data_IF_188606083578
#
_entry.id   IF_188606083578
#
_cell.length_a   1.000
_cell.length_b   1.000
_cell.length_c   1.000
_cell.angle_alpha   90.00
_cell.angle_beta   90.00
_cell.angle_gamma   90.00
#
_symmetry.space_group_name_H-M   'P 1'
#
loop_
_entity.id
_entity.type
_entity.pdbx_description
1 polymer ?
#
# COMPACT_ATOMS: atom_id res chain seq x y z
N UNK A 1 2.45 -26.24 10.71
CA UNK A 1 3.51 -25.01 10.56
C UNK A 1 4.22 -24.89 9.08
N UNK A 2 5.02 -25.63 9.12
CA UNK A 2 6.03 -26.07 8.00
C UNK A 2 5.04 -26.15 6.32
N UNK A 3 4.25 -27.23 6.89
CA UNK A 3 3.05 -27.38 5.53
C UNK A 3 2.54 -26.23 5.31
N UNK A 4 1.91 -25.43 6.07
CA UNK A 4 1.20 -24.20 5.56
C UNK A 4 2.07 -22.83 4.84
N UNK A 5 3.20 -22.80 5.63
CA UNK A 5 4.25 -21.94 5.26
C UNK A 5 4.42 -21.89 3.62
N UNK A 6 5.12 -24.02 3.29
CA UNK A 6 5.37 -24.04 2.17
C UNK A 6 4.19 -23.54 0.69
N UNK A 7 2.69 -23.78 0.97
CA UNK A 7 1.75 -23.41 -0.07
C UNK A 7 1.24 -22.32 -0.01
N UNK A 8 1.97 -21.55 1.64
CA UNK A 8 1.82 -19.81 1.07
C UNK A 8 2.67 -19.41 0.17
N UNK A 9 4.29 -19.76 0.13
CA UNK A 9 5.14 -19.62 -0.82
C UNK A 9 5.15 -20.07 -2.66
N UNK A 10 4.34 -21.59 -2.18
CA UNK A 10 3.73 -21.66 -3.38
C UNK A 10 2.83 -20.73 -4.33
N UNK A 11 1.79 -20.31 -3.04
CA UNK A 11 0.74 -19.39 -3.95
C UNK A 11 1.26 -17.90 -4.16
N UNK A 12 2.45 -17.56 -3.41
CA UNK A 12 3.19 -16.44 -3.67
C UNK A 12 3.73 -16.79 -4.98
N UNK A 13 4.34 -17.42 -5.06
CA UNK A 13 5.12 -17.78 -6.67
C UNK A 13 4.70 -17.81 -7.91
N UNK A 14 2.60 -18.77 -7.87
CA UNK A 14 1.89 -18.81 -8.81
C UNK A 14 1.38 -17.34 -9.25
N UNK A 15 1.05 -16.39 -8.09
CA UNK A 15 0.27 -15.13 -7.82
C UNK A 15 1.75 -14.04 -8.89
N UNK A 16 2.67 -13.84 -8.30
CA UNK A 16 4.13 -13.25 -9.23
C UNK A 16 4.15 -13.75 -10.35
N UNK A 17 4.19 -15.07 -11.14
CA UNK A 17 4.23 -15.53 -11.72
C UNK A 17 3.00 -15.14 -13.19
N UNK A 18 1.99 -15.11 -12.58
CA UNK A 18 0.52 -14.92 -13.19
C UNK A 18 0.54 -13.31 -13.63
N UNK A 19 1.01 -12.45 -12.10
CA UNK A 19 1.08 -10.74 -12.41
C UNK A 19 2.14 -10.46 -13.51
N UNK A 20 3.22 -11.38 -13.37
CA UNK A 20 4.16 -10.79 -14.08
C UNK A 20 4.12 -11.25 -16.09
N UNK A 21 3.40 -12.53 -16.02
CA UNK A 21 2.73 -12.73 -17.24
C UNK A 21 1.55 -11.94 -17.87
N UNK A 22 0.71 -11.88 -17.00
CA UNK A 22 -0.02 -10.37 -17.11
C UNK A 22 0.42 -9.00 -17.89
N UNK A 23 1.45 -8.43 -17.19
CA UNK A 23 1.83 -7.49 -17.51
C UNK A 23 2.70 -7.72 -18.82
N UNK A 24 3.55 -8.55 -18.92
CA UNK A 24 4.04 -8.95 -20.07
C UNK A 24 3.12 -9.01 -21.35
N UNK A 25 2.55 -9.51 -20.81
CA UNK A 25 1.34 -10.10 -22.70
C UNK A 25 0.85 -8.07 -22.51
N UNK A 26 0.09 -7.57 -21.76
CA UNK A 26 -0.67 -6.54 -22.12
C UNK A 26 0.20 -5.68 -22.06
N UNK A 27 1.48 -5.47 -22.16
CA UNK A 27 2.23 -4.44 -22.77
C UNK A 27 2.83 -4.62 -24.38
N UNK A 28 2.51 -5.97 -24.46
CA UNK A 28 2.81 -6.12 -26.16
C UNK A 28 1.79 -6.01 -26.86
N UNK A 29 0.26 -6.29 -26.49
CA UNK A 29 -1.04 -5.58 -27.09
C UNK A 29 -1.11 -4.46 -27.09
N UNK A 30 -0.46 -3.52 -26.32
CA UNK A 30 -0.36 -1.80 -26.88
C UNK A 30 0.35 -1.84 -28.20
N UNK A 31 -0.34 -1.39 -28.89
CA UNK A 31 0.61 -0.61 -30.50
C UNK A 31 1.34 0.36 -30.10
N UNK A 32 2.23 0.24 -30.55
CA UNK A 32 3.24 1.01 -30.72
C UNK A 32 5.24 0.19 -30.55
N UNK A 33 5.70 0.68 -31.10
CA UNK A 33 7.19 0.12 -31.44
C UNK A 33 7.95 0.77 -30.19
N UNK A 34 8.57 -0.32 -28.77
CA UNK A 34 8.76 0.67 -27.39
C UNK A 34 10.60 1.27 -28.17
N UNK A 35 11.23 0.80 -28.99
CA UNK A 35 12.06 1.39 -29.71
C UNK A 35 11.81 2.78 -30.06
N UNK A 36 11.10 2.93 -30.67
CA UNK A 36 10.20 4.12 -31.62
C UNK A 36 9.73 5.35 -30.69
N UNK A 37 9.71 4.71 -29.19
CA UNK A 37 8.87 5.68 -28.40
C UNK A 37 10.57 6.29 -27.64
N UNK A 38 11.29 5.64 -27.30
CA UNK A 38 12.68 5.51 -27.04
C UNK A 38 13.62 6.84 -27.69
N UNK A 39 13.73 6.81 -28.87
CA UNK A 39 14.36 7.41 -29.96
C UNK A 39 13.44 8.65 -30.20
N UNK A 40 12.53 8.65 -30.42
CA UNK A 40 11.60 9.64 -30.95
C UNK A 40 11.52 9.22 -32.32
N UNK A 41 10.79 9.93 -33.06
CA UNK A 41 9.67 9.92 -34.60
C UNK A 41 11.01 9.79 -35.25
N UNK A 42 12.09 10.16 -35.23
CA UNK A 42 13.24 10.48 -36.56
C UNK A 42 14.19 9.71 -36.41
N UNK A 43 13.76 8.39 -35.60
CA UNK A 43 15.25 7.34 -35.59
C UNK A 43 15.63 6.44 -36.71
N UNK A 44 16.59 6.29 -36.90
CA UNK A 44 16.96 5.90 -38.14
C UNK A 44 16.70 4.61 -37.97
N UNK A 45 16.42 3.87 -38.67
CA UNK A 45 15.99 2.62 -39.48
C UNK A 45 16.94 1.50 -38.88
N UNK A 46 18.37 1.40 -39.27
CA UNK A 46 19.40 0.86 -38.59
C UNK A 46 19.49 0.65 -37.81
N UNK A 47 19.06 1.99 -36.81
CA UNK A 47 19.32 1.79 -35.48
C UNK A 47 18.31 1.32 -34.39
N UNK A 48 17.37 1.12 -35.38
CA UNK A 48 15.49 0.80 -34.71
C UNK A 48 16.51 -0.88 -34.22
N UNK A 49 16.49 -1.23 -35.70
CA UNK A 49 16.90 -2.72 -36.27
C UNK A 49 18.17 -3.12 -35.40
N UNK A 50 19.07 -2.25 -34.75
CA UNK A 50 19.87 -2.33 -34.14
C UNK A 50 20.19 -2.89 -32.58
N UNK A 51 19.20 -1.73 -32.30
CA UNK A 51 18.54 -1.87 -30.09
C UNK A 51 17.50 -2.51 -30.27
N UNK A 52 16.49 -3.37 -31.58
CA UNK A 52 15.41 -3.84 -31.49
C UNK A 52 16.26 -5.84 -31.38
N UNK A 53 17.60 -6.25 -31.50
CA UNK A 53 18.40 -7.10 -31.84
C UNK A 53 19.06 -7.23 -30.17
N UNK A 54 19.66 -6.27 -30.11
CA UNK A 54 20.63 -5.73 -28.71
C UNK A 54 19.61 -6.28 -27.40
N UNK A 55 18.34 -5.68 -27.45
CA UNK A 55 17.03 -5.87 -26.24
C UNK A 55 16.65 -7.14 -26.92
N UNK A 56 16.79 -7.68 -27.95
CA UNK A 56 16.45 -9.49 -27.86
C UNK A 56 14.48 -9.45 -28.09
N UNK A 57 14.66 -8.35 -28.57
CA UNK A 57 13.21 -8.23 -29.28
C UNK A 57 12.49 -8.68 -30.42
N UNK A 58 13.25 -9.42 -31.31
CA UNK A 58 12.87 -10.08 -31.89
C UNK A 58 13.04 -11.48 -31.86
N UNK A 59 13.46 -12.18 -30.76
CA UNK A 59 13.17 -13.42 -29.91
C UNK A 59 11.56 -13.47 -30.01
N UNK A 60 11.52 -15.02 -30.13
CA UNK A 60 10.12 -15.54 -29.86
C UNK A 60 9.38 -15.33 -28.21
N UNK A 61 8.62 -14.77 -28.27
CA UNK A 61 7.65 -13.97 -27.17
C UNK A 61 8.02 -14.99 -25.43
N UNK A 62 7.71 -16.46 -25.68
CA UNK A 62 8.60 -17.11 -24.84
C UNK A 62 9.95 -16.99 -24.21
N UNK A 63 10.61 -16.58 -25.48
CA UNK A 63 12.13 -16.59 -25.03
C UNK A 63 12.61 -15.30 -24.21
N UNK A 64 11.79 -13.91 -24.73
CA UNK A 64 11.98 -13.01 -23.94
C UNK A 64 10.99 -13.30 -22.74
N UNK A 65 9.73 -13.86 -22.33
CA UNK A 65 9.23 -13.99 -20.91
C UNK A 65 10.30 -14.27 -20.29
N UNK A 66 11.00 -15.66 -20.30
CA UNK A 66 11.43 -16.80 -19.52
C UNK A 66 13.28 -15.45 -19.21
N UNK A 67 13.75 -15.18 -20.38
CA UNK A 67 14.82 -13.89 -19.82
C UNK A 67 13.93 -12.60 -18.78
N UNK A 68 13.25 -11.69 -19.22
CA UNK A 68 12.68 -11.23 -18.19
C UNK A 68 12.35 -11.78 -16.65
N UNK A 69 11.94 -13.03 -16.53
CA UNK A 69 12.24 -13.76 -15.39
C UNK A 69 13.09 -13.89 -14.69
N UNK A 70 13.96 -14.19 -15.68
CA UNK A 70 15.45 -15.04 -15.11
C UNK A 70 16.24 -13.28 -14.72
N UNK A 71 16.65 -12.14 -15.20
CA UNK A 71 16.32 -11.46 -15.21
C UNK A 71 15.71 -10.71 -13.78
N UNK A 72 14.66 -10.99 -14.02
CA UNK A 72 14.01 -10.08 -12.38
C UNK A 72 14.17 -10.98 -11.34
N UNK A 73 14.35 -12.34 -11.15
CA UNK A 73 14.72 -13.07 -9.65
C UNK A 73 16.27 -12.62 -9.64
N UNK A 74 16.97 -12.35 -10.42
CA UNK A 74 18.31 -11.83 -9.90
C UNK A 74 18.79 -10.10 -9.69
N UNK A 75 17.07 -9.52 -9.53
CA UNK A 75 17.11 -8.38 -9.05
C UNK A 75 17.24 -7.08 -10.32
N UNK A 76 17.43 -7.53 -11.73
CA UNK A 76 17.94 -6.71 -12.86
C UNK A 76 16.42 -6.75 -13.27
N UNK A 77 15.72 -5.40 -13.49
CA UNK A 77 14.60 -5.16 -13.75
C UNK A 77 15.30 -4.67 -15.15
N UNK A 78 16.39 -4.29 -16.23
CA UNK A 78 16.51 -3.48 -16.43
C UNK A 78 16.95 -2.18 -16.90
N UNK A 79 16.99 -1.60 -18.08
CA UNK A 79 17.10 0.18 -18.17
C UNK A 79 16.04 0.83 -18.44
N UNK A 80 15.67 2.19 -17.81
CA UNK A 80 14.20 2.49 -17.91
C UNK A 80 14.76 3.45 -19.21
N UNK A 81 13.70 3.08 -20.11
CA UNK A 81 13.97 3.98 -21.55
C UNK A 81 13.81 5.53 -21.57
N UNK A 82 12.98 6.22 -20.70
CA UNK A 82 12.78 7.56 -20.38
C UNK A 82 14.18 8.39 -19.69
N UNK A 83 14.39 7.30 -18.73
CA UNK A 83 15.33 8.27 -18.26
C UNK A 83 16.77 7.61 -17.94
N UNK A 84 17.05 6.75 -18.73
CA UNK A 84 18.33 5.93 -18.85
C UNK A 84 19.06 5.67 -17.86
N UNK A 85 18.63 5.30 -17.04
CA UNK A 85 19.25 4.29 -15.19
C UNK A 85 18.54 3.44 -15.26
N UNK A 86 19.35 2.45 -14.30
CA UNK A 86 18.94 0.88 -13.95
C UNK A 86 17.11 1.40 -13.59
N UNK A 87 16.57 0.35 -13.29
CA UNK A 87 15.05 0.51 -12.80
C UNK A 87 15.28 -0.09 -11.63
N UNK A 88 16.50 -1.12 -10.93
CA UNK A 88 16.50 -1.07 -9.83
C UNK A 88 17.04 -0.14 -9.13
N UNK A 89 18.14 0.88 -9.31
CA UNK A 89 18.70 1.88 -8.66
C UNK A 89 17.46 2.73 -8.54
N UNK A 90 16.44 3.29 -9.69
CA UNK A 90 14.97 4.29 -9.40
C UNK A 90 14.50 3.34 -8.18
N UNK A 91 13.94 2.55 -8.79
CA UNK A 91 12.77 1.54 -7.26
C UNK A 91 14.09 1.90 -6.12
N UNK A 92 15.55 1.89 -6.11
CA UNK A 92 16.07 1.55 -4.43
C UNK A 92 15.87 3.21 -4.24
N UNK A 93 15.85 4.14 -5.07
CA UNK A 93 15.99 5.80 -4.24
C UNK A 93 14.45 6.14 -4.63
N UNK A 94 13.55 5.08 -4.91
CA UNK A 94 11.83 5.95 -4.62
C UNK A 94 11.53 5.21 -2.88
N UNK A 95 11.79 4.04 -3.10
CA UNK A 95 11.43 3.04 -2.01
C UNK A 95 11.55 3.91 -0.84
N UNK A 96 12.20 4.31 -0.08
CA UNK A 96 12.31 4.87 1.24
C UNK A 96 11.44 5.81 1.66
N UNK A 97 10.89 6.73 0.52
CA UNK A 97 10.29 7.51 0.55
C UNK A 97 8.86 7.28 0.99
N UNK A 98 8.45 6.06 -0.18
CA UNK A 98 6.91 5.31 0.29
C UNK A 98 6.85 5.10 1.28
N UNK A 99 7.80 4.21 1.56
CA UNK A 99 7.57 3.41 3.68
C UNK A 99 7.91 4.51 3.86
N UNK A 100 8.80 5.43 4.22
CA UNK A 100 8.09 6.85 5.24
C UNK A 100 6.53 7.35 5.13
N UNK A 101 6.03 7.44 3.78
CA UNK A 101 4.66 7.63 3.71
C UNK A 101 3.63 6.74 4.49
N UNK A 102 4.02 5.67 4.42
CA UNK A 102 3.66 4.16 4.49
C UNK A 102 3.30 4.61 6.14
N UNK A 103 4.21 4.48 6.96
CA UNK A 103 4.60 4.09 8.58
C UNK A 103 4.14 5.32 9.13
N UNK A 104 4.23 6.48 8.42
CA UNK A 104 3.45 7.86 8.44
C UNK A 104 1.58 7.89 8.63
N UNK A 105 1.26 7.61 7.62
CA UNK A 105 0.10 7.20 7.08
C UNK A 105 -0.73 5.83 8.34
N UNK A 106 -0.07 5.43 8.58
CA UNK A 106 -0.10 3.59 9.33
C UNK A 106 -0.35 4.12 10.53
N UNK A 107 0.96 4.93 11.21
CA UNK A 107 0.63 5.42 12.97
C UNK A 107 -0.35 6.41 13.09
N UNK A 108 -0.86 7.46 11.97
CA UNK A 108 -1.97 8.09 12.17
C UNK A 108 -3.25 7.22 12.12
N UNK A 109 -3.42 6.26 11.16
CA UNK A 109 -4.56 5.48 10.97
C UNK A 109 -4.84 4.78 12.30
N UNK A 110 -3.89 3.94 12.85
CA UNK A 110 -3.92 3.18 14.04
C UNK A 110 -3.84 3.66 14.86
N UNK A 111 -3.41 4.76 15.24
CA UNK A 111 -3.81 5.80 16.68
C UNK A 111 -5.04 6.04 17.08
N UNK A 112 -5.65 7.27 15.31
CA UNK A 112 -7.10 7.86 15.44
C UNK A 112 -8.06 6.48 15.57
N UNK A 113 -7.59 5.58 14.55
CA UNK A 113 -8.83 4.77 14.16
C UNK A 113 -9.05 3.71 15.68
N UNK A 114 -7.96 3.18 16.11
CA UNK A 114 -8.26 2.56 17.50
C UNK A 114 -8.99 3.51 18.57
N UNK A 115 -8.70 4.67 18.86
CA UNK A 115 -9.11 5.65 19.57
C UNK A 115 -10.43 6.02 20.04
N UNK A 116 -10.47 6.19 18.40
CA UNK A 116 -11.93 6.86 17.94
C UNK A 116 -13.31 5.43 17.85
N UNK A 117 -12.75 4.17 17.88
CA UNK A 117 -13.52 2.69 17.85
C UNK A 117 -13.38 2.42 19.61
N UNK A 118 -12.82 2.34 20.00
CA UNK A 118 -12.95 2.86 21.52
C UNK A 118 -14.09 3.54 22.07
N UNK A 119 -13.81 4.72 22.34
CA UNK A 119 -14.30 5.99 22.32
C UNK A 119 -15.82 5.70 22.28
N UNK A 120 -16.24 5.30 20.89
CA UNK A 120 -17.70 4.77 19.89
C UNK A 120 -17.96 3.79 20.54
N UNK A 121 -17.76 2.69 20.97
CA UNK A 121 -18.01 1.36 21.50
C UNK A 121 -17.79 2.00 23.37
N UNK A 122 -17.53 2.47 23.78
CA UNK A 122 -17.82 2.44 25.17
C UNK A 122 -18.73 3.86 25.83
N UNK A 123 -18.98 4.70 24.36
CA UNK A 123 -20.45 5.54 24.49
C UNK A 123 -21.39 4.86 23.55
N UNK A 124 -21.58 3.72 23.74
CA UNK A 124 -22.75 3.51 22.69
C UNK A 124 -23.90 3.81 22.82
N UNK A 125 -24.38 4.41 21.51
CA UNK A 125 -25.86 4.73 20.98
C UNK A 125 -25.74 6.37 21.46
N UNK A 126 -24.65 6.88 21.93
CA UNK A 126 -24.31 8.50 22.18
C UNK A 126 -24.41 9.21 21.05
N UNK A 127 -23.83 10.65 21.44
CA UNK A 127 -23.77 11.29 20.09
C UNK A 127 -22.12 11.18 19.68
N UNK A 128 -21.11 10.98 20.90
CA UNK A 128 -19.46 10.67 20.33
C UNK A 128 -19.99 9.42 19.64
N UNK A 129 -20.35 8.04 19.58
CA UNK A 129 -20.69 7.00 19.13
C UNK A 129 -20.94 6.82 17.56
N UNK A 130 -22.37 8.29 17.30
CA UNK A 130 -22.97 9.06 16.24
C UNK A 130 -22.00 9.72 15.08
N UNK A 131 -21.52 10.80 16.11
CA UNK A 131 -20.19 11.74 15.24
C UNK A 131 -18.70 10.31 15.02
N UNK A 132 -18.18 9.92 15.34
CA UNK A 132 -17.14 9.00 15.01
C UNK A 132 -17.38 8.17 14.00
N UNK A 133 -18.66 7.25 14.69
CA UNK A 133 -18.63 6.25 13.06
C UNK A 133 -19.34 7.36 11.71
N UNK A 134 -19.88 8.71 11.65
CA UNK A 134 -20.58 9.00 11.28
C UNK A 134 -18.71 9.85 10.04
N UNK A 135 -18.34 10.50 10.75
CA UNK A 135 -16.39 10.59 10.38
C UNK A 135 -15.94 9.11 9.63
N UNK A 136 -16.00 8.16 10.34
CA UNK A 136 -15.73 7.46 9.70
C UNK A 136 -16.48 6.86 8.31
N UNK A 137 -17.50 6.75 8.12
CA UNK A 137 -18.51 6.43 6.92
C UNK A 137 -18.04 7.55 6.14
N UNK A 138 -18.13 8.73 6.33
CA UNK A 138 -17.12 9.67 5.61
C UNK A 138 -15.29 9.45 4.58
N UNK A 139 -14.85 9.19 5.68
CA UNK A 139 -13.42 8.77 6.09
C UNK A 139 -13.13 7.60 4.63
N UNK A 140 -14.33 6.58 4.50
CA UNK A 140 -14.54 5.56 3.33
C UNK A 140 -14.88 6.21 2.20
N UNK A 141 -15.53 6.73 2.65
CA UNK A 141 -16.69 7.01 1.59
C UNK A 141 -15.67 8.20 0.30
N UNK A 142 -15.42 9.62 0.66
CA UNK A 142 -14.71 10.14 0.17
C UNK A 142 -13.80 9.96 -0.36
N UNK A 143 -13.08 10.04 -1.39
CA UNK A 143 -12.19 9.58 -2.59
C UNK A 143 -10.66 10.13 -1.57
N UNK A 144 -9.39 9.35 -1.67
CA UNK A 144 -8.23 10.29 -0.88
C UNK A 144 -7.98 11.62 -1.53
N UNK A 145 -8.42 11.30 -3.00
CA UNK A 145 -7.82 12.62 -3.54
C UNK A 145 -8.36 13.90 -3.51
N UNK A 146 -9.46 13.60 -3.39
CA UNK A 146 -10.33 14.89 -2.74
C UNK A 146 -9.85 15.42 -1.36
N UNK A 147 -10.07 14.39 -0.31
CA UNK A 147 -9.17 14.52 1.14
C UNK A 147 -7.76 15.74 1.02
N UNK A 148 -6.64 14.77 0.21
CA UNK A 148 -5.90 15.55 -0.27
C UNK A 148 -5.56 16.88 -0.95
N UNK A 149 -6.89 17.18 -1.55
CA UNK A 149 -6.57 18.57 -2.18
C UNK A 149 -7.57 19.46 -0.95
N UNK A 150 -8.31 18.95 -0.58
CA UNK A 150 -8.88 19.47 0.61
C UNK A 150 -7.61 20.24 1.42
N UNK A 151 -6.88 19.70 1.92
CA UNK A 151 -5.88 19.64 2.78
C UNK A 151 -4.72 20.83 2.32
N UNK A 152 -4.34 20.03 0.85
CA UNK A 152 -3.24 21.22 0.44
C UNK A 152 -4.14 22.29 0.16
N UNK A 153 -5.32 22.89 0.22
CA UNK A 153 -6.07 24.01 -0.51
C UNK A 153 -6.19 25.21 1.35
N UNK A 154 -6.77 24.30 2.33
CA UNK A 154 -6.67 25.01 3.32
C UNK A 154 -5.33 24.98 4.07
N UNK A 155 -4.66 23.88 4.48
CA UNK A 155 -3.63 24.02 4.97
C UNK A 155 -2.50 24.35 4.75
N UNK A 156 -2.06 24.20 3.62
CA UNK A 156 -0.93 24.52 2.80
C UNK A 156 -0.92 25.59 2.42
N UNK A 157 -2.01 26.04 1.27
CA UNK A 157 -2.08 27.01 0.74
C UNK A 157 -3.00 28.64 1.47
N UNK A 158 -3.57 28.03 2.24
CA UNK A 158 -4.74 29.16 2.62
C UNK A 158 -3.80 30.00 3.79
N UNK A 159 -3.34 28.37 4.88
CA UNK A 159 -2.97 28.99 5.94
C UNK A 159 -0.97 29.01 6.08
N UNK A 160 -0.53 28.46 4.79
CA UNK A 160 0.53 28.06 4.93
C UNK A 160 1.47 27.64 6.47
N UNK A 161 0.65 26.79 6.82
CA UNK A 161 1.10 25.92 7.88
C UNK A 161 2.28 25.08 7.59
N UNK A 162 1.81 24.28 6.38
CA UNK A 162 2.53 22.89 5.19
C UNK A 162 3.03 22.80 4.14
N UNK A 163 4.04 22.82 3.98
CA UNK A 163 4.47 22.74 2.59
C UNK A 163 3.08 22.18 1.68
N UNK A 164 3.12 22.60 0.18
CA UNK A 164 2.43 22.16 -0.65
C UNK A 164 2.85 20.58 -1.44
N UNK A 165 3.66 20.13 -1.67
CA UNK A 165 4.67 20.01 -1.95
C UNK A 165 6.00 19.13 -1.78
N UNK A 166 6.51 18.18 -1.85
CA UNK A 166 7.78 17.74 -1.61
C UNK A 166 7.92 17.07 -0.52
N UNK A 167 9.19 16.54 -0.21
CA UNK A 167 9.42 15.98 0.90
C UNK A 167 11.08 15.93 1.05
N UNK A 168 11.19 16.92 0.82
CA UNK A 168 12.67 17.60 1.20
C UNK A 168 12.92 18.06 3.06
N UNK A 169 12.02 17.37 3.40
CA UNK A 169 11.71 18.25 5.30
C UNK A 169 10.44 17.25 5.25
N UNK A 170 10.77 16.53 7.22
CA UNK A 170 9.63 15.54 7.25
C UNK A 170 8.41 16.31 7.42
N UNK A 171 8.13 17.32 7.74
CA UNK A 171 7.06 18.47 7.38
C UNK A 171 6.31 18.13 6.14
N UNK A 172 6.74 17.79 5.00
CA UNK A 172 6.16 17.39 3.51
C UNK A 172 5.55 16.12 3.48
N UNK A 173 6.46 15.40 4.70
CA UNK A 173 4.58 13.84 4.60
C UNK A 173 3.44 14.37 5.49
N UNK A 174 3.23 15.27 6.49
CA UNK A 174 2.07 15.29 6.91
C UNK A 174 0.72 15.05 6.99
N UNK A 175 0.80 16.02 5.65
CA UNK A 175 -0.77 16.04 5.03
C UNK A 175 -0.67 15.00 4.21
N UNK A 176 0.43 14.52 2.88
CA UNK A 176 -0.08 12.88 2.55
C UNK A 176 -0.51 12.15 3.53
N UNK A 177 0.30 11.69 4.60
CA UNK A 177 0.30 10.93 5.29
C UNK A 177 -1.11 11.03 6.26
N UNK A 178 -1.80 12.14 6.44
CA UNK A 178 -3.20 12.83 7.54
C UNK A 178 -4.53 12.32 5.95
N UNK A 179 -3.82 11.91 5.02
CA UNK A 179 -4.98 12.06 3.49
C UNK A 179 -5.07 10.24 3.51
N UNK A 180 -3.64 9.83 3.58
CA UNK A 180 -3.84 8.48 3.30
C UNK A 180 -4.78 7.93 4.80
N UNK A 181 -4.17 8.24 6.21
CA UNK A 181 -4.49 7.27 7.27
C UNK A 181 -5.82 7.73 7.43
N UNK A 182 -6.47 8.55 7.18
CA UNK A 182 -7.84 8.99 7.18
C UNK A 182 -9.34 7.89 6.43
N UNK A 183 -8.60 7.49 5.29
CA UNK A 183 -9.34 6.33 4.84
C UNK A 183 -9.38 4.67 5.60
N UNK A 184 -7.84 4.84 5.94
CA UNK A 184 -7.78 3.51 7.10
C UNK A 184 -8.15 3.53 8.25
N UNK A 185 -7.58 5.18 8.53
CA UNK A 185 -8.45 5.29 10.34
C UNK A 185 -10.17 4.98 10.18
N UNK A 186 -10.72 5.46 9.48
CA UNK A 186 -12.24 5.19 9.05
C UNK A 186 -12.35 3.48 9.36
N UNK A 187 -12.26 2.35 8.59
CA UNK A 187 -11.89 1.69 7.97
C UNK A 187 -11.46 0.64 10.28
N UNK A 188 -10.93 0.97 10.39
CA UNK A 188 -10.25 0.91 11.76
C UNK A 188 -11.20 1.18 13.08
N UNK A 189 -11.66 2.55 13.05
CA UNK A 189 -12.39 3.05 13.23
C UNK A 189 -13.48 1.99 14.52
N UNK A 190 -14.22 1.63 12.87
CA UNK A 190 -15.46 0.58 12.56
C UNK A 190 -15.19 -0.60 13.45
N UNK A 191 -14.07 -1.58 12.93
CA UNK A 191 -13.85 -2.53 13.18
C UNK A 191 -13.45 -2.78 14.70
N UNK A 192 -13.34 -1.64 15.27
CA UNK A 192 -11.93 -1.48 16.70
C UNK A 192 -13.33 -1.54 17.17
N UNK A 193 -14.62 -0.85 16.86
CA UNK A 193 -15.92 -0.78 17.59
C UNK A 193 -16.79 -2.16 17.53
N UNK A 194 -17.06 -2.73 16.44
CA UNK A 194 -18.33 -4.10 16.32
C UNK A 194 -17.20 -4.51 17.23
N UNK A 195 -15.85 -5.07 17.07
CA UNK A 195 -15.21 -6.24 17.76
C UNK A 195 -14.75 -5.97 19.50
N UNK A 196 -15.06 -4.64 19.64
CA UNK A 196 -15.13 -4.16 20.97
C UNK A 196 -16.32 -4.52 21.76
N UNK A 197 -17.62 -4.26 20.71
CA UNK A 197 -18.59 -4.29 21.69
C UNK A 197 -19.16 -5.84 21.38
N UNK A 198 -18.92 -7.07 20.12
CA UNK A 198 -18.88 -8.12 20.64
C UNK A 198 -18.74 -8.93 21.93
N UNK A 199 -16.96 -8.05 21.75
CA UNK A 199 -16.40 -9.08 23.23
C UNK A 199 -17.13 -8.56 24.35
N UNK A 200 -17.36 -7.40 24.49
CA UNK A 200 -18.16 -6.91 26.00
C UNK A 200 -19.05 -7.42 26.10
N UNK A 201 -20.25 -8.52 25.35
CA UNK A 201 -21.16 -9.49 25.50
C UNK A 201 -21.05 -10.74 25.85
N UNK A 202 -19.28 -10.92 25.81
CA UNK A 202 -19.19 -12.21 26.06
C UNK A 202 -18.59 -12.66 27.87
N UNK A 203 -19.31 -13.82 28.45
CA UNK A 203 -19.16 -13.90 30.40
C UNK A 203 -18.01 -14.03 30.71
N UNK A 204 -17.44 -14.01 30.31
CA UNK A 204 -15.41 -14.08 30.84
C UNK A 204 -15.72 -12.50 31.04
N UNK A 205 -16.33 -11.61 30.44
CA UNK A 205 -16.18 -10.26 31.15
C UNK A 205 -17.43 -9.94 32.08
N UNK A 206 -18.43 -10.51 31.58
CA UNK A 206 -19.60 -10.77 33.32
C UNK A 206 -18.68 -10.65 34.61
N UNK A 207 -18.32 -12.23 34.33
CA UNK A 207 -16.92 -12.72 35.28
C UNK A 207 -16.35 -11.29 36.08
N UNK A 208 -15.66 -10.65 35.07
CA UNK A 208 -14.75 -9.67 35.24
C UNK A 208 -15.20 -8.53 36.00
N UNK A 209 -17.00 -7.99 35.85
CA UNK A 209 -17.38 -7.01 36.33
C UNK A 209 -18.05 -7.61 37.61
N UNK A 210 -18.33 -9.16 37.86
CA UNK A 210 -18.75 -9.55 39.33
C UNK A 210 -17.55 -9.78 40.15
N UNK A 211 -16.32 -9.77 40.06
CA UNK A 211 -15.08 -9.52 40.90
C UNK A 211 -14.79 -8.32 41.37
N UNK A 212 -15.67 -7.35 40.76
CA UNK A 212 -15.61 -5.89 41.03
C UNK A 212 -14.55 -4.82 40.59
N UNK A 213 -14.48 -5.67 39.84
CA UNK A 213 -13.23 -4.25 38.09
C UNK A 213 -13.73 -3.37 37.97
N UNK A 214 -13.34 -2.32 38.20
CA UNK A 214 -13.89 -0.40 37.52
C UNK A 214 -13.91 -1.01 35.93
N UNK A 215 -14.97 -0.40 35.51
CA UNK A 215 -15.68 -0.71 34.34
C UNK A 215 -14.20 -0.39 33.21
N UNK A 216 -13.51 0.34 33.77
CA UNK A 216 -12.05 1.16 32.69
C UNK A 216 -11.42 -0.07 32.48
N UNK A 217 -10.95 -0.67 33.61
CA UNK A 217 -10.45 -1.84 34.09
C UNK A 217 -10.54 -3.14 33.15
N UNK A 218 -12.18 -3.30 33.17
CA UNK A 218 -12.68 -4.73 32.12
C UNK A 218 -12.78 -4.50 30.62
N UNK A 219 -12.41 -2.86 30.30
CA UNK A 219 -12.40 -2.43 28.54
C UNK A 219 -11.03 -2.90 28.67
N UNK A 220 -9.88 -2.10 28.99
CA UNK A 220 -8.73 -2.50 29.09
C UNK A 220 -7.63 -3.39 28.57
N UNK A 221 -8.02 -4.37 30.04
CA UNK A 221 -7.31 -5.44 30.55
C UNK A 221 -7.92 -6.89 30.21
N UNK A 222 -9.41 -7.09 29.97
CA UNK A 222 -10.01 -7.78 29.33
C UNK A 222 -10.66 -8.04 28.14
N UNK A 223 -11.14 -6.44 27.95
CA UNK A 223 -11.90 -6.71 26.85
C UNK A 223 -11.03 -6.55 24.85
N UNK A 224 -10.26 -5.50 25.19
CA UNK A 224 -9.52 -4.46 24.51
C UNK A 224 -8.23 -5.86 24.11
N UNK A 225 -7.85 -6.51 24.26
CA UNK A 225 -7.13 -7.46 24.23
C UNK A 225 -7.63 -8.11 23.18
N UNK A 226 -8.63 -8.62 23.22
CA UNK A 226 -9.38 -9.82 22.46
C UNK A 226 -9.86 -9.39 21.26
N UNK A 227 -10.48 -8.11 21.43
CA UNK A 227 -11.14 -7.28 20.73
C UNK A 227 -9.84 -6.85 19.26
N UNK A 228 -9.16 -6.51 19.73
CA UNK A 228 -7.78 -5.90 19.14
C UNK A 228 -7.07 -7.17 17.84
N UNK A 229 -7.31 -8.45 18.08
CA UNK A 229 -7.05 -9.47 17.01
C UNK A 229 -7.33 -9.26 15.64
N UNK A 230 -9.06 -9.09 15.39
CA UNK A 230 -9.07 -8.81 14.13
C UNK A 230 -8.36 -7.68 13.47
N UNK A 231 -8.58 -6.53 14.45
CA UNK A 231 -8.13 -5.29 14.37
C UNK A 231 -6.11 -4.96 13.78
N UNK A 232 -5.00 -6.03 14.65
CA UNK A 232 -4.24 -6.50 14.38
C UNK A 232 -4.20 -6.71 12.82
N UNK A 233 -4.69 -7.85 12.63
CA UNK A 233 -4.83 -8.18 11.12
C UNK A 233 -4.89 -7.17 10.07
N UNK A 234 -5.83 -6.52 10.34
CA UNK A 234 -6.43 -5.47 9.53
C UNK A 234 -5.39 -4.51 9.39
N UNK A 235 -4.79 -3.80 10.33
CA UNK A 235 -3.69 -3.20 10.30
C UNK A 235 -2.54 -3.82 9.57
N UNK A 236 -1.97 -5.09 9.69
CA UNK A 236 -0.95 -5.63 8.93
C UNK A 236 -1.09 -5.58 7.38
N UNK A 237 -2.37 -5.74 6.60
CA UNK A 237 -3.04 -5.59 5.49
C UNK A 237 -2.93 -4.70 4.83
N UNK A 238 -3.34 -3.29 6.00
CA UNK A 238 -3.24 -2.04 5.49
C UNK A 238 -2.09 -1.69 4.80
N UNK A 239 -0.77 -1.94 5.90
CA UNK A 239 0.62 -1.71 6.08
C UNK A 239 1.24 -2.01 4.54
N UNK A 240 0.40 -3.28 4.48
CA UNK A 240 1.20 -4.01 3.06
C UNK A 240 0.46 -3.06 1.59
N UNK A 241 -0.78 -2.80 1.83
CA UNK A 241 -1.32 -2.32 0.91
C UNK A 241 -0.36 -0.57 0.66
N UNK A 242 -0.47 0.24 1.50
CA UNK A 242 0.18 1.09 1.85
C UNK A 242 1.99 1.45 0.94
N UNK A 243 2.41 -0.30 1.22
CA UNK A 243 3.73 -0.03 1.16
C UNK A 243 4.39 -0.25 -0.21
N UNK A 244 3.20 -0.64 -1.23
CA UNK A 244 3.49 -0.83 -2.50
C UNK A 244 2.45 0.11 -3.22
N UNK A 245 2.59 1.16 -2.61
CA UNK A 245 2.55 2.39 -3.58
C UNK A 245 1.32 3.33 -3.27
N UNK A 246 1.09 4.84 -2.55
CA UNK A 246 0.28 5.50 -2.52
C UNK A 246 -0.06 6.04 -3.78
N UNK A 247 -0.31 5.41 -4.84
CA UNK A 247 -0.04 6.41 -6.06
C UNK A 247 -0.60 7.69 -6.64
N UNK A 248 -2.08 7.98 -5.62
CA UNK A 248 -2.66 9.27 -6.17
C UNK A 248 -2.00 10.27 -4.75
N UNK A 249 -1.76 9.71 -3.69
CA UNK A 249 -0.96 10.76 -2.53
C UNK A 249 -0.07 11.28 -3.13
N UNK A 250 0.99 9.85 -3.51
CA UNK A 250 2.33 10.26 -4.16
C UNK A 250 2.66 11.35 -5.10
N UNK A 251 1.30 11.39 -6.16
CA UNK A 251 1.32 12.19 -7.58
C UNK A 251 0.84 13.57 -6.71
N UNK A 252 -0.45 13.31 -6.16
CA UNK A 252 -0.66 14.62 -5.51
C UNK A 252 0.25 15.42 -5.15
N UNK A 253 0.72 15.39 -3.65
CA UNK A 253 1.86 15.71 -2.87
C UNK A 253 3.32 15.65 -3.40
N UNK A 254 3.78 15.17 -4.92
CA UNK A 254 4.62 15.46 -5.63
C UNK A 254 5.80 14.80 -4.63
N UNK A 255 5.25 13.54 -3.79
CA UNK A 255 6.53 12.20 -3.26
C UNK A 255 7.40 11.68 -4.02
N UNK A 256 8.48 11.39 -4.31
CA UNK A 256 9.10 10.60 -5.07
C UNK A 256 9.23 8.89 -4.67
N UNK A 257 8.07 8.61 -4.67
CA UNK A 257 7.52 7.10 -4.27
C UNK A 257 7.63 5.97 -5.48
N UNK A 258 7.21 4.74 -5.22
CA UNK A 258 7.25 3.87 -6.23
C UNK A 258 5.87 3.82 -6.74
N UNK A 259 4.59 4.76 -6.34
CA UNK A 259 3.23 4.78 -6.71
C UNK A 259 3.80 5.93 -8.52
N UNK A 260 4.08 7.13 -7.72
CA UNK A 260 4.71 8.41 -8.46
C UNK A 260 5.25 7.53 -9.72
N UNK A 261 6.36 6.83 -9.12
CA UNK A 261 7.36 6.08 -10.31
C UNK A 261 6.94 5.55 -11.16
N UNK A 262 5.38 4.72 -10.85
CA UNK A 262 4.96 4.32 -11.78
C UNK A 262 4.08 4.82 -12.68
N UNK A 263 3.40 6.13 -12.29
CA UNK A 263 2.56 7.00 -12.94
C UNK A 263 3.82 7.52 -14.31
N UNK A 264 5.17 8.45 -14.00
CA UNK A 264 6.04 8.53 -14.27
C UNK A 264 6.34 7.17 -16.16
N UNK A 265 6.20 6.22 -15.56
CA UNK A 265 6.38 5.05 -16.25
C UNK A 265 5.61 4.79 -17.44
N UNK A 266 3.65 5.24 -17.15
CA UNK A 266 2.79 5.15 -17.53
C UNK A 266 3.39 5.89 -18.80
N UNK A 267 3.59 7.31 -18.39
CA UNK A 267 3.01 8.93 -19.26
C UNK A 267 4.38 8.65 -20.33
N UNK A 268 5.62 7.74 -19.65
CA UNK A 268 7.33 8.03 -20.80
C UNK A 268 6.74 6.51 -21.08
N UNK A 269 5.69 5.68 -21.27
CA UNK A 269 5.74 4.73 -21.97
C UNK A 269 6.52 3.44 -21.78
N UNK A 270 7.42 3.80 -20.32
CA UNK A 270 8.85 3.01 -20.17
C UNK A 270 8.22 1.30 -19.66
N UNK A 271 8.65 0.73 -20.54
CA UNK A 271 7.91 -0.52 -20.40
C UNK A 271 8.88 -1.36 -19.78
N UNK A 272 10.04 -1.29 -19.19
CA UNK A 272 10.62 -1.71 -18.40
C UNK A 272 10.66 -1.23 -16.90
N UNK A 273 10.57 0.25 -17.00
CA UNK A 273 10.48 1.00 -15.66
C UNK A 273 8.88 0.54 -14.74
N UNK A 274 7.95 0.36 -15.59
CA UNK A 274 6.60 -0.30 -15.85
C UNK A 274 6.60 -1.81 -15.01
N UNK A 275 7.08 -2.56 -15.92
CA UNK A 275 7.59 -3.67 -15.21
C UNK A 275 7.90 -4.51 -14.37
N UNK A 276 9.13 -3.65 -13.75
CA UNK A 276 9.84 -4.06 -12.56
C UNK A 276 9.10 -2.64 -11.79
N UNK A 277 8.53 -1.62 -11.89
CA UNK A 277 8.03 -1.14 -10.66
C UNK A 277 6.51 -1.60 -9.81
N UNK A 278 5.70 -2.60 -10.85
CA UNK A 278 4.80 -3.42 -10.81
C UNK A 278 4.84 -4.92 -9.75
N UNK A 279 6.29 -5.70 -10.60
CA UNK A 279 6.41 -6.45 -9.95
C UNK A 279 7.36 -6.27 -8.49
N UNK A 280 7.70 -4.99 -8.47
CA UNK A 280 8.38 -4.70 -6.91
C UNK A 280 6.97 -4.60 -6.09
N UNK A 281 6.13 -4.11 -6.45
CA UNK A 281 4.96 -3.62 -5.80
C UNK A 281 4.27 -4.86 -5.53
N UNK A 282 3.88 -5.75 -6.05
CA UNK A 282 3.69 -6.91 -6.10
C UNK A 282 4.11 -8.07 -4.67
N UNK A 283 5.41 -8.05 -5.28
CA UNK A 283 6.10 -8.45 -4.17
C UNK A 283 5.86 -7.87 -2.82
N UNK A 284 5.91 -6.69 -2.85
CA UNK A 284 5.73 -5.79 -0.94
C UNK A 284 4.33 -6.26 -0.90
N UNK A 285 3.38 -6.28 -1.29
CA UNK A 285 1.88 -7.32 -1.15
C UNK A 285 2.41 -8.40 -0.31
N UNK A 286 2.71 -9.16 -1.51
CA UNK A 286 3.04 -10.59 -0.98
C UNK A 286 3.83 -10.93 0.46
N UNK A 287 4.52 -10.17 0.53
CA UNK A 287 5.28 -10.05 1.50
C UNK A 287 4.88 -9.95 2.62
N UNK A 288 4.12 -8.43 2.61
CA UNK A 288 3.25 -7.59 3.53
C UNK A 288 2.04 -8.94 3.71
N UNK A 289 1.27 -9.55 2.93
CA UNK A 289 0.39 -10.52 3.37
C UNK A 289 0.71 -11.65 4.15
N UNK A 290 2.15 -11.95 3.89
CA UNK A 290 2.38 -13.03 4.37
C UNK A 290 3.00 -12.88 5.73
N UNK A 291 3.45 -11.82 6.29
CA UNK A 291 3.66 -11.31 7.29
C UNK A 291 2.27 -10.92 8.14
N UNK A 292 1.65 -10.71 7.35
CA UNK A 292 0.34 -10.11 8.36
C UNK A 292 -0.54 -11.76 8.46
N UNK A 293 -0.47 -13.02 7.80
CA UNK A 293 -0.97 -13.92 8.30
C UNK A 293 -0.01 -14.76 9.03
N UNK A 294 1.41 -14.82 9.73
CA UNK A 294 2.06 -14.82 10.25
C UNK A 294 1.74 -14.45 11.70
N UNK A 295 1.47 -12.96 12.05
CA UNK A 295 0.99 -12.32 12.40
C UNK A 295 -0.08 -13.04 13.29
N UNK A 296 -1.42 -13.33 12.77
CA UNK A 296 -2.38 -13.57 12.85
C UNK A 296 -2.25 -15.04 13.35
N UNK A 297 -1.52 -16.04 12.50
CA UNK A 297 -1.19 -17.34 13.78
C UNK A 297 -0.35 -17.12 14.75
N UNK A 298 0.40 -16.20 15.07
CA UNK A 298 0.93 -15.89 15.87
C UNK A 298 0.04 -15.70 17.40
N UNK A 299 -0.89 -14.75 16.94
CA UNK A 299 -1.74 -13.90 18.05
C UNK A 299 -2.74 -14.87 18.48
N UNK A 300 -3.32 -15.67 17.32
CA UNK A 300 -4.59 -17.01 17.79
C UNK A 300 -4.43 -18.25 17.84
N UNK A 301 -4.00 -18.84 19.67
CA UNK A 301 -3.83 -19.32 19.72
C UNK A 301 -4.87 -20.85 19.28
N UNK A 302 -5.76 -20.85 18.67
CA UNK A 302 -7.00 -21.37 18.07
C UNK A 302 -6.83 -22.07 17.09
N UNK A 303 -5.82 -21.48 16.37
CA UNK A 303 -5.21 -22.04 15.04
C UNK A 303 -3.82 -23.45 15.44
#
# INVERSE_FOLDING_TARGET
MARNILNRVIQAAIVMLGVALLIFIMLRIVPGNAIVTMMGEHAKLETIERMTRELGLDQPIYVQFWRYISDAVRGDFGTSYSLNRSVTELIGAAFPNTVHLALAAALIAWVTGIACGIIAAVKKSGILDRLFMGMSLLGVSVPVFMVAMVLQYFLAYRLNWLPISGVDSWTGYILPAIALGWNSAGSIARLTRSTLLEVMQEDYIDTARAKGHRQIGVIIVHALRNALLPVITMMAVQLSSLLSGAVICETVFSVNGIGRLLVQAIEGRDIPLLQGTILFSTLLIILGNLVADCLYAALDPRI
#
